data_IF_505488327262
#
_entry.id   IF_505488327262
#
_cell.length_a   1.000
_cell.length_b   1.000
_cell.length_c   1.000
_cell.angle_alpha   90.00
_cell.angle_beta   90.00
_cell.angle_gamma   90.00
#
_symmetry.space_group_name_H-M   'P 1'
#
loop_
_entity.id
_entity.type
_entity.pdbx_description
1 polymer ?
#
# COMPACT_ATOMS: atom_id res chain seq x y z
N UNK A 1 13.04 0.64 9.57
CA UNK A 1 12.60 1.32 8.15
C UNK A 1 11.81 -0.04 7.52
N UNK A 2 10.53 -0.17 7.23
CA UNK A 2 10.12 -1.14 6.61
C UNK A 2 9.85 -0.64 5.28
N UNK A 3 10.22 -1.36 3.85
CA UNK A 3 10.14 -0.80 2.48
C UNK A 3 9.08 -2.14 2.23
N UNK A 4 8.12 -1.45 1.80
CA UNK A 4 6.37 -2.20 1.06
C UNK A 4 6.15 -1.71 0.18
N UNK A 5 6.48 -3.13 -0.92
CA UNK A 5 6.32 -3.19 -2.06
C UNK A 5 4.52 -3.27 -2.69
N UNK A 6 3.98 -2.14 -3.28
CA UNK A 6 2.08 -2.50 -3.81
C UNK A 6 2.48 -2.30 -5.48
N UNK A 7 1.74 -2.72 -5.91
CA UNK A 7 1.16 -3.03 -7.69
C UNK A 7 0.38 -1.59 -7.77
N UNK A 8 0.80 -0.50 -7.96
CA UNK A 8 -0.33 0.57 -8.37
C UNK A 8 -1.10 -0.14 -9.71
N UNK A 9 -2.54 0.23 -9.04
CA UNK A 9 -3.63 -0.18 -10.03
C UNK A 9 -3.75 0.60 -11.06
N UNK A 10 -3.55 1.94 -11.14
CA UNK A 10 -3.54 2.86 -12.41
C UNK A 10 -2.41 3.05 -13.31
N UNK A 11 -0.66 2.98 -12.79
CA UNK A 11 0.05 2.40 -13.82
C UNK A 11 0.46 0.83 -14.43
N UNK A 12 0.08 0.12 -13.46
CA UNK A 12 0.74 -1.80 -13.43
C UNK A 12 2.04 -1.53 -13.02
N UNK A 13 2.76 -0.85 -12.60
CA UNK A 13 3.87 -0.70 -11.94
C UNK A 13 4.06 -1.27 -10.22
N UNK A 14 5.25 -2.12 -10.31
CA UNK A 14 5.31 -2.48 -8.54
C UNK A 14 6.42 -1.05 -8.32
N UNK A 15 5.45 -0.44 -6.86
CA UNK A 15 5.60 0.61 -6.20
C UNK A 15 6.54 0.21 -4.92
N UNK A 16 8.25 0.36 -4.61
CA UNK A 16 8.26 -0.19 -3.36
C UNK A 16 8.91 1.21 -2.87
N UNK A 17 8.36 1.61 -1.67
CA UNK A 17 8.62 2.72 -0.58
C UNK A 17 9.13 2.30 0.94
N UNK A 18 10.18 3.16 1.14
CA UNK A 18 10.22 3.24 2.84
C UNK A 18 8.64 3.79 3.53
N UNK A 19 8.17 2.70 4.85
CA UNK A 19 6.58 2.84 4.86
C UNK A 19 7.55 3.33 6.79
N UNK A 20 7.53 4.89 7.18
CA UNK A 20 8.36 5.28 8.21
C UNK A 20 7.67 4.50 9.35
N UNK A 21 6.55 3.69 9.73
CA UNK A 21 5.94 2.48 10.38
C UNK A 21 4.48 1.99 10.16
N UNK A 22 4.75 0.86 9.83
CA UNK A 22 4.04 0.43 10.15
C UNK A 22 3.05 0.39 11.67
N UNK A 23 1.93 0.82 11.75
CA UNK A 23 1.44 0.65 13.14
C UNK A 23 1.39 -0.18 13.63
N UNK A 24 2.14 -0.16 14.53
CA UNK A 24 3.10 -1.40 14.90
C UNK A 24 2.06 -1.94 16.23
N UNK A 25 1.26 -2.39 16.11
CA UNK A 25 -0.20 -3.03 16.91
C UNK A 25 -1.45 -3.08 16.39
N UNK A 26 -1.52 -2.39 15.13
CA UNK A 26 -2.73 -2.64 14.52
C UNK A 26 -3.43 -3.85 13.86
N UNK A 27 -4.33 -4.71 14.68
CA UNK A 27 -5.00 -5.91 13.89
C UNK A 27 -5.10 -5.77 12.77
N UNK A 28 -4.90 -7.57 12.27
CA UNK A 28 -5.09 -7.89 11.08
C UNK A 28 -6.21 -6.98 9.85
N UNK A 29 -5.65 -6.33 9.74
CA UNK A 29 -6.32 -5.15 8.47
C UNK A 29 -5.91 -3.55 8.74
N UNK A 30 -4.76 -3.74 9.23
CA UNK A 30 -4.17 -2.18 9.39
C UNK A 30 -4.18 -1.55 7.79
N UNK A 31 -4.34 -0.75 7.47
CA UNK A 31 -4.24 0.53 5.83
C UNK A 31 -3.47 1.44 6.69
N UNK A 32 -2.73 1.54 5.69
CA UNK A 32 -1.52 2.88 5.49
C UNK A 32 -1.83 3.41 4.22
N UNK A 33 -1.86 4.72 4.23
CA UNK A 33 -2.14 5.64 3.51
C UNK A 33 -0.67 6.18 2.66
N UNK A 34 -0.23 6.31 1.91
CA UNK A 34 0.43 5.99 0.74
C UNK A 34 0.73 7.09 -0.25
N UNK A 35 0.91 7.82 -0.58
CA UNK A 35 1.54 8.71 -2.00
C UNK A 35 2.14 8.11 -3.04
N UNK A 36 1.42 7.22 -4.01
CA UNK A 36 2.26 6.64 -4.85
C UNK A 36 3.12 7.63 -6.06
N UNK A 37 4.28 7.30 -6.09
CA UNK A 37 5.12 8.39 -6.70
C UNK A 37 4.80 7.56 -8.73
N UNK A 38 4.54 6.81 -9.16
CA UNK A 38 4.37 6.34 -10.11
C UNK A 38 2.90 6.73 -10.84
N UNK A 39 1.68 7.45 -9.33
CA UNK A 39 0.70 8.03 -10.52
C UNK A 39 0.13 9.39 -9.86
N UNK A 40 1.35 9.52 -8.68
CA UNK A 40 1.17 11.25 -7.95
C UNK A 40 -0.73 11.08 -7.10
N UNK A 41 -1.01 9.87 -6.75
CA UNK A 41 -2.23 9.30 -6.26
C UNK A 41 -1.77 8.60 -5.42
N UNK A 42 -3.10 8.78 -3.50
CA UNK A 42 -2.73 8.62 -2.53
C UNK A 42 -3.30 7.42 -2.79
N UNK A 43 -2.61 5.96 -2.37
CA UNK A 43 -3.20 4.62 -2.30
C UNK A 43 -3.29 3.65 -0.79
N UNK A 44 -4.44 3.20 -0.49
CA UNK A 44 -4.59 2.79 0.77
C UNK A 44 -4.09 1.44 0.60
N UNK A 45 -2.47 1.03 1.61
CA UNK A 45 -2.29 -0.47 1.04
C UNK A 45 -2.30 -0.91 3.00
N UNK A 46 -3.05 -2.38 2.61
CA UNK A 46 -2.52 -3.05 3.78
C UNK A 46 -1.36 -3.14 4.56
N UNK A 47 -0.99 -2.65 5.69
CA UNK A 47 0.37 -3.10 5.89
C UNK A 47 1.02 -4.60 5.92
N UNK A 48 -0.37 -5.03 6.93
CA UNK A 48 -0.14 -6.68 6.93
C UNK A 48 0.35 -7.97 5.93
N UNK A 49 -0.40 -7.20 4.53
CA UNK A 49 -0.42 -8.07 3.27
C UNK A 49 0.76 -7.16 2.25
N UNK A 50 0.46 -5.87 2.20
CA UNK A 50 0.93 -5.06 1.21
C UNK A 50 0.36 -4.79 -0.13
N UNK A 51 -1.30 -5.39 0.57
CA UNK A 51 -2.12 -5.44 -0.73
C UNK A 51 -2.97 -4.22 -0.63
N UNK A 52 -3.38 -3.41 -1.98
CA UNK A 52 -4.48 -2.53 -2.01
C UNK A 52 -5.76 -3.04 -0.70
N UNK A 53 -5.53 -2.52 -0.67
CA UNK A 53 -7.13 -2.49 0.83
C UNK A 53 -8.53 -1.74 0.21
N UNK A 54 -8.59 -1.27 -1.27
CA UNK A 54 -9.77 -1.04 -2.00
C UNK A 54 -9.27 -1.20 -3.31
N UNK A 55 -8.54 -2.30 -3.45
CA UNK A 55 -9.10 -2.66 -4.91
C UNK A 55 -9.68 -3.76 -4.59
N UNK A 56 -11.07 -3.55 -5.09
CA UNK A 56 -12.33 -4.18 -5.30
C UNK A 56 -12.07 -3.91 -7.20
N UNK A 57 -11.14 -5.49 -7.11
CA UNK A 57 -10.95 -5.75 -8.79
C UNK A 57 -11.46 -7.12 -8.55
N UNK A 58 -12.55 -7.67 -8.27
CA UNK A 58 -12.91 -9.06 -8.63
C UNK A 58 -12.35 -9.71 -9.91
N UNK A 59 -11.74 -10.83 -10.04
CA UNK A 59 -12.08 -11.89 -11.05
C UNK A 59 -12.73 -12.84 -11.07
#
# INVERSE_FOLDING_TARGET
MSNILFRCPNTGMNVQRPISEPASGTSAGAVAVVDCPACARIHLINVSTGELSRDVRSR
#
